data_IF_123965588841
#
_entry.id   IF_123965588841
#
_cell.length_a   1.000
_cell.length_b   1.000
_cell.length_c   1.000
_cell.angle_alpha   90.00
_cell.angle_beta   90.00
_cell.angle_gamma   90.00
#
_symmetry.space_group_name_H-M   'P 1'
#
loop_
_entity.id
_entity.type
_entity.pdbx_description
1 polymer ?
#
# COMPACT_ATOMS: atom_id res chain seq x y z
N UNK A 1 -10.02 -15.56 33.41
CA UNK A 1 -10.75 -15.60 32.35
C UNK A 1 -10.97 -14.32 31.73
N UNK A 2 -10.22 -14.12 30.59
CA UNK A 2 -9.79 -12.66 29.46
C UNK A 2 -11.25 -12.31 29.25
N UNK A 3 -11.63 -11.30 29.09
CA UNK A 3 -12.64 -10.73 28.25
C UNK A 3 -12.25 -10.48 27.03
N UNK A 4 -13.33 -11.45 26.00
CA UNK A 4 -13.06 -11.19 24.62
C UNK A 4 -13.40 -9.93 24.64
N UNK A 5 -12.27 -8.65 24.54
CA UNK A 5 -12.96 -7.13 23.69
C UNK A 5 -13.65 -7.40 22.82
N UNK A 6 -14.47 -6.88 22.42
CA UNK A 6 -15.04 -6.56 21.28
C UNK A 6 -13.92 -5.70 20.29
N UNK A 7 -13.50 -5.84 19.61
CA UNK A 7 -12.60 -4.33 19.29
C UNK A 7 -13.67 -3.23 18.77
N UNK A 8 -13.35 -2.12 19.65
CA UNK A 8 -13.47 -0.76 19.45
C UNK A 8 -13.83 -0.64 17.84
N UNK A 9 -14.94 -0.20 16.94
CA UNK A 9 -14.39 0.57 15.70
C UNK A 9 -13.92 1.97 15.39
N UNK A 10 -12.09 1.24 15.45
CA UNK A 10 -11.54 2.21 15.44
C UNK A 10 -10.48 2.05 14.87
N UNK A 11 -10.37 1.14 13.71
CA UNK A 11 -9.28 0.46 12.56
C UNK A 11 -8.95 2.19 12.03
N UNK A 12 -9.59 2.87 12.06
CA UNK A 12 -9.19 3.98 10.70
C UNK A 12 -9.83 3.75 9.39
N UNK A 13 -10.14 2.56 9.04
CA UNK A 13 -9.68 2.61 7.26
C UNK A 13 -11.50 2.80 6.94
N UNK A 14 -10.99 3.47 5.69
CA UNK A 14 -12.23 3.77 5.09
C UNK A 14 -12.03 4.00 3.62
N UNK A 15 -13.29 3.21 2.98
CA UNK A 15 -12.95 2.62 1.21
C UNK A 15 -14.09 3.78 0.88
N UNK A 16 -13.68 4.90 -0.09
CA UNK A 16 -14.74 5.14 -0.99
C UNK A 16 -14.58 4.52 -2.49
N UNK A 17 -15.86 4.29 -3.44
CA UNK A 17 -16.04 3.98 -4.24
C UNK A 17 -16.79 4.54 -5.40
N UNK A 18 -16.41 4.59 -6.88
CA UNK A 18 -17.07 5.43 -7.64
C UNK A 18 -18.62 3.92 -8.34
N UNK A 19 -17.73 2.64 -7.89
CA UNK A 19 -17.77 1.62 -8.31
C UNK A 19 -18.71 1.02 -6.89
N UNK A 20 -20.34 0.31 -7.62
CA UNK A 20 -21.20 -0.65 -6.69
C UNK A 20 -20.04 -1.54 -5.40
N UNK A 21 -20.20 -1.69 -4.36
CA UNK A 21 -19.66 -2.64 -3.45
C UNK A 21 -20.62 -3.86 -3.66
N UNK A 22 -19.80 -4.87 -3.80
CA UNK A 22 -21.24 -5.78 -3.58
C UNK A 22 -20.64 -6.33 -2.40
N UNK A 23 -19.64 -7.36 -1.88
CA UNK A 23 -19.12 -7.39 -0.43
C UNK A 23 -17.72 -6.28 -0.09
N UNK A 24 -17.93 -6.83 1.43
CA UNK A 24 -17.00 -5.74 2.28
C UNK A 24 -16.50 -6.90 3.36
N UNK A 25 -15.16 -7.05 3.89
CA UNK A 25 -15.46 -7.82 5.12
C UNK A 25 -14.03 -7.02 5.61
N UNK A 26 -14.22 -6.94 6.95
CA UNK A 26 -13.03 -6.73 7.70
C UNK A 26 -12.36 -7.53 8.92
N UNK A 27 -11.49 -7.47 8.98
CA UNK A 27 -10.06 -8.08 9.93
C UNK A 27 -9.39 -7.63 10.75
N UNK A 28 -9.47 -7.71 12.12
CA UNK A 28 -8.35 -6.95 13.05
C UNK A 28 -7.49 -8.18 13.46
N UNK A 29 -6.09 -7.19 13.63
CA UNK A 29 -4.97 -7.94 13.65
C UNK A 29 -4.99 -8.22 14.86
N UNK A 30 -4.54 -9.64 15.80
CA UNK A 30 -4.88 -9.57 16.76
C UNK A 30 -3.77 -9.65 17.68
N UNK A 31 -2.61 -9.57 17.04
CA UNK A 31 -1.23 -8.91 18.12
C UNK A 31 -0.92 -7.62 17.79
N UNK A 32 -1.46 -6.76 17.72
CA UNK A 32 -0.97 -4.81 17.99
C UNK A 32 -0.74 -5.15 19.28
N UNK A 33 0.32 -4.22 19.59
CA UNK A 33 1.16 -3.88 21.37
C UNK A 33 0.96 -2.38 21.15
N UNK A 34 1.57 -1.76 22.47
CA UNK A 34 1.46 -0.46 22.44
C UNK A 34 0.60 -0.03 22.30
N UNK A 35 0.73 1.74 21.77
CA UNK A 35 0.37 2.78 21.14
C UNK A 35 -1.04 1.79 20.42
N UNK A 36 -0.28 1.02 19.17
CA UNK A 36 -1.42 0.04 18.20
C UNK A 36 -2.08 -0.42 18.89
N UNK A 37 -1.77 -1.18 20.36
CA UNK A 37 -3.13 -2.24 20.99
C UNK A 37 -4.39 -0.72 21.12
N UNK A 38 -4.59 0.18 21.29
CA UNK A 38 -5.77 1.20 21.24
C UNK A 38 -6.37 1.58 20.23
N UNK A 39 -5.56 1.36 18.84
CA UNK A 39 -6.52 1.10 17.55
C UNK A 39 -6.69 -0.19 16.67
N UNK A 40 -8.01 -0.71 16.57
CA UNK A 40 -8.16 -1.82 15.94
C UNK A 40 -7.73 -1.70 14.60
N UNK A 41 -6.15 -2.15 14.28
CA UNK A 41 -5.29 -2.16 12.69
C UNK A 41 -5.74 -3.26 11.89
N UNK A 42 -5.85 -3.64 11.21
CA UNK A 42 -6.66 -4.63 10.21
C UNK A 42 -6.63 -4.43 8.72
N UNK A 43 -7.64 -5.10 7.96
CA UNK A 43 -7.39 -5.39 6.68
C UNK A 43 -8.81 -5.44 6.38
N UNK A 44 -9.29 -4.37 5.57
CA UNK A 44 -10.49 -3.91 4.56
C UNK A 44 -10.40 -4.86 3.38
N UNK A 45 -11.43 -5.49 3.10
CA UNK A 45 -11.23 -5.98 1.48
C UNK A 45 -12.89 -6.04 1.24
N UNK A 46 -12.67 -5.59 0.00
CA UNK A 46 -13.80 -5.26 -1.09
C UNK A 46 -14.20 -5.70 -2.27
N UNK A 47 -15.59 -5.96 -2.68
CA UNK A 47 -15.27 -6.69 -3.73
C UNK A 47 -16.34 -5.45 -4.42
N UNK A 48 -15.92 -5.21 -5.86
CA UNK A 48 -16.12 -4.15 -6.68
C UNK A 48 -16.95 -4.39 -8.08
N UNK A 49 -17.89 -4.36 -8.52
CA UNK A 49 -18.71 -4.19 -9.67
C UNK A 49 -18.07 -2.89 -10.79
N UNK A 50 -17.17 -3.26 -11.37
CA UNK A 50 -16.72 -2.44 -12.59
C UNK A 50 -17.42 -2.32 -13.79
N UNK A 51 -18.37 -3.20 -13.91
CA UNK A 51 -19.29 -3.25 -15.40
C UNK A 51 -20.05 -4.34 -15.60
N UNK A 52 -20.09 -4.65 -16.86
CA UNK A 52 -20.15 -5.99 -17.56
C UNK A 52 -19.53 -6.00 -19.30
N UNK A 53 -19.15 -7.30 -19.68
CA UNK A 53 -17.92 -7.60 -20.41
C UNK A 53 -19.10 -7.74 -21.92
N UNK A 54 -18.38 -7.50 -23.40
CA UNK A 54 -19.38 -8.08 -24.69
C UNK A 54 -19.91 -9.34 -24.51
N UNK A 55 -19.52 -10.39 -23.59
CA UNK A 55 -20.35 -11.59 -23.22
C UNK A 55 -21.09 -11.19 -22.09
N UNK A 56 -21.72 -10.13 -21.61
CA UNK A 56 -22.85 -9.98 -20.49
C UNK A 56 -22.52 -10.81 -19.59
N UNK A 57 -21.00 -10.83 -19.19
CA UNK A 57 -20.72 -11.47 -17.88
C UNK A 57 -19.90 -10.43 -16.95
N UNK A 58 -20.07 -10.23 -15.78
CA UNK A 58 -20.24 -9.13 -14.65
C UNK A 58 -18.34 -9.03 -14.55
N UNK A 59 -18.17 -7.60 -14.90
CA UNK A 59 -16.76 -7.59 -14.64
C UNK A 59 -16.34 -6.95 -13.01
N UNK A 60 -15.73 -7.59 -12.14
CA UNK A 60 -15.43 -7.31 -10.79
C UNK A 60 -13.72 -7.10 -10.31
N UNK A 61 -13.56 -6.75 -9.99
CA UNK A 61 -12.70 -6.08 -8.86
C UNK A 61 -12.75 -6.56 -7.38
N UNK A 62 -11.37 -6.51 -7.14
CA UNK A 62 -10.59 -6.74 -5.56
C UNK A 62 -9.96 -5.50 -5.38
N UNK A 63 -10.17 -5.07 -3.95
CA UNK A 63 -9.59 -3.96 -3.63
C UNK A 63 -9.79 -4.46 -2.06
N UNK A 64 -8.16 -4.01 -1.47
CA UNK A 64 -7.44 -4.31 0.07
C UNK A 64 -6.94 -3.82 -0.01
N UNK A 65 -7.03 -3.05 1.87
CA UNK A 65 -6.63 -1.56 2.43
C UNK A 65 -6.20 -2.35 3.74
N UNK A 66 -5.24 -1.91 4.10
CA UNK A 66 -4.10 -2.28 5.30
C UNK A 66 -3.52 -0.93 6.07
N UNK A 67 -3.74 -0.94 7.15
CA UNK A 67 -2.54 -0.29 8.16
C UNK A 67 -1.97 -1.61 9.20
N UNK A 68 -0.65 -1.28 8.67
CA UNK A 68 0.49 -2.23 9.97
C UNK A 68 0.24 -1.75 11.15
N UNK A 69 1.29 -2.87 12.05
CA UNK A 69 1.78 -2.56 13.11
C UNK A 69 2.76 -1.15 12.87
N UNK A 70 3.14 0.05 13.40
CA UNK A 70 3.89 1.14 13.08
C UNK A 70 4.97 1.22 13.94
N UNK A 71 5.46 0.28 15.34
CA UNK A 71 6.59 1.11 16.42
C UNK A 71 7.67 0.38 15.01
N UNK A 72 8.81 0.53 15.09
CA UNK A 72 9.96 0.51 14.89
C UNK A 72 10.77 -0.12 15.07
N UNK A 73 11.25 -1.00 14.74
CA UNK A 73 12.29 -2.75 15.57
C UNK A 73 11.40 -3.92 15.80
N UNK A 74 10.19 -3.72 15.43
CA UNK A 74 9.34 -4.76 15.13
C UNK A 74 8.64 -5.57 14.00
N UNK A 75 9.68 -5.43 12.98
CA UNK A 75 8.89 -6.45 12.09
C UNK A 75 8.70 -7.50 11.74
N UNK A 76 8.97 -8.33 12.94
CA UNK A 76 8.33 -9.62 13.18
C UNK A 76 6.90 -9.69 13.44
N UNK A 77 6.00 -8.64 14.17
CA UNK A 77 4.70 -8.38 14.37
C UNK A 77 4.54 -8.16 12.78
N UNK A 78 4.87 -7.32 11.82
CA UNK A 78 4.61 -7.06 10.72
C UNK A 78 4.63 -8.10 9.64
N UNK A 79 5.72 -9.09 9.83
CA UNK A 79 5.68 -10.01 8.85
C UNK A 79 4.07 -11.29 9.39
N UNK A 80 4.28 -11.37 10.40
CA UNK A 80 2.89 -11.68 11.15
C UNK A 80 1.22 -11.46 10.12
N UNK A 81 1.75 -10.30 10.36
CA UNK A 81 0.47 -9.51 9.72
C UNK A 81 0.28 -9.30 8.24
N UNK A 82 1.51 -9.89 7.46
CA UNK A 82 1.34 -9.66 6.05
C UNK A 82 1.13 -11.12 5.87
N UNK A 83 1.29 -12.13 6.54
CA UNK A 83 0.84 -13.64 6.62
C UNK A 83 -1.03 -13.73 6.54
N UNK A 84 -1.36 -13.15 7.84
CA UNK A 84 -2.63 -12.81 7.80
C UNK A 84 -3.12 -11.99 6.90
N UNK A 85 -2.40 -10.83 5.81
CA UNK A 85 -3.01 -10.63 5.02
C UNK A 85 -3.26 -10.81 3.65
N UNK A 86 -2.29 -12.03 3.73
CA UNK A 86 -2.29 -13.13 2.38
C UNK A 86 -3.25 -13.91 2.24
N UNK A 87 -3.20 -14.51 3.53
CA UNK A 87 -4.56 -15.56 3.73
C UNK A 87 -5.83 -14.97 3.75
N UNK A 88 -6.01 -13.65 4.17
CA UNK A 88 -7.66 -13.30 4.48
C UNK A 88 -7.78 -12.96 3.06
N UNK A 89 -7.12 -12.10 2.52
CA UNK A 89 -7.46 -11.77 1.14
C UNK A 89 -7.69 -13.17 0.13
N UNK A 90 -7.39 -14.49 0.40
CA UNK A 90 -7.47 -15.85 -0.13
C UNK A 90 -8.88 -16.07 -0.03
N UNK A 91 -8.62 -16.11 1.60
CA UNK A 91 -10.07 -16.43 1.94
C UNK A 91 -11.19 -15.79 1.40
N UNK A 92 -11.38 -14.28 1.52
CA UNK A 92 -12.33 -13.29 0.93
C UNK A 92 -12.64 -13.67 -0.70
N UNK A 93 -11.78 -14.00 -1.46
CA UNK A 93 -12.11 -13.91 -2.61
C UNK A 93 -12.31 -15.68 -3.13
N UNK A 94 -11.86 -16.36 -2.16
CA UNK A 94 -12.54 -17.79 -2.57
C UNK A 94 -13.70 -17.88 -1.99
N UNK A 95 -14.43 -17.34 -1.20
CA UNK A 95 -15.59 -17.29 -0.23
C UNK A 95 -16.68 -16.69 -1.48
N UNK A 96 -16.33 -15.66 -2.41
CA UNK A 96 -16.66 -14.21 -3.28
C UNK A 96 -16.49 -14.27 -4.45
N UNK A 97 -15.68 -15.62 -4.85
CA UNK A 97 -15.66 -15.73 -6.80
C UNK A 97 -16.83 -16.67 -7.11
N UNK A 98 -17.53 -16.31 -8.27
CA UNK A 98 -18.54 -16.43 -9.10
C UNK A 98 -17.91 -17.04 -10.69
N UNK A 99 -18.59 -18.23 -10.87
CA UNK A 99 -18.00 -18.60 -11.97
C UNK A 99 -18.58 -17.89 -13.06
N UNK A 100 -19.44 -16.96 -13.00
CA UNK A 100 -19.87 -15.66 -14.43
C UNK A 100 -18.98 -14.46 -14.13
N UNK A 101 -18.14 -13.98 -13.67
CA UNK A 101 -17.60 -13.27 -13.54
C UNK A 101 -16.28 -13.15 -14.04
N UNK A 102 -15.72 -11.73 -14.26
CA UNK A 102 -14.29 -11.94 -14.85
C UNK A 102 -13.78 -10.82 -13.74
N UNK A 103 -12.64 -11.12 -13.43
CA UNK A 103 -11.90 -10.53 -12.33
C UNK A 103 -11.04 -9.18 -13.51
N UNK A 104 -11.31 -8.27 -13.15
CA UNK A 104 -10.45 -6.92 -14.10
C UNK A 104 -9.14 -6.53 -13.13
N UNK A 105 -9.12 -6.73 -12.00
CA UNK A 105 -8.10 -6.18 -11.50
C UNK A 105 -7.41 -6.57 -9.53
N UNK A 106 -6.59 -6.80 -8.91
CA UNK A 106 -6.80 -7.29 -7.29
C UNK A 106 -5.23 -6.40 -6.98
N UNK A 107 -6.09 -5.13 -6.02
CA UNK A 107 -5.58 -4.61 -5.31
C UNK A 107 -5.49 -4.46 -3.67
N UNK A 108 -3.66 -4.47 -3.31
CA UNK A 108 -3.55 -4.03 -2.02
C UNK A 108 -2.82 -3.17 -1.87
N UNK A 109 -3.65 -1.90 -0.85
CA UNK A 109 -2.70 -0.94 -0.53
C UNK A 109 -2.82 -0.42 0.70
N UNK A 110 -2.00 0.30 1.55
CA UNK A 110 -2.08 1.42 2.27
C UNK A 110 -0.80 1.42 3.38
N UNK A 111 -1.05 1.80 4.37
CA UNK A 111 -0.07 2.10 5.51
C UNK A 111 0.92 1.03 5.83
N UNK A 112 1.81 0.41 5.23
CA UNK A 112 2.41 -0.52 5.79
C UNK A 112 3.44 -0.45 6.78
N UNK A 113 3.85 0.67 7.65
CA UNK A 113 5.08 1.36 8.13
C UNK A 113 5.87 0.38 8.01
N UNK A 114 6.56 -0.21 7.09
CA UNK A 114 7.78 -0.09 6.93
C UNK A 114 8.27 0.12 5.17
N UNK A 115 9.79 0.66 5.47
CA UNK A 115 10.00 0.96 3.79
C UNK A 115 10.90 0.13 3.23
N UNK A 116 10.98 0.31 1.89
CA UNK A 116 12.06 -0.41 0.82
C UNK A 116 13.13 -0.08 0.75
N UNK A 117 13.85 0.18 2.30
CA UNK A 117 15.42 1.19 1.96
C UNK A 117 15.97 0.93 3.27
N UNK A 118 15.49 1.28 4.42
CA UNK A 118 16.09 0.97 5.64
C UNK A 118 16.06 -0.44 6.17
N UNK A 119 17.52 -0.67 6.74
CA UNK A 119 18.37 -2.11 7.51
C UNK A 119 17.19 -2.55 8.17
N UNK A 120 16.50 -1.67 8.88
CA UNK A 120 15.56 -2.15 10.09
C UNK A 120 14.78 -3.17 9.62
N UNK A 121 13.65 -2.98 8.35
CA UNK A 121 12.58 -3.55 7.84
C UNK A 121 13.10 -4.74 6.88
N UNK A 122 14.21 -5.22 7.23
CA UNK A 122 14.84 -5.93 6.32
C UNK A 122 14.05 -7.51 6.04
N UNK A 123 13.40 -7.73 7.31
CA UNK A 123 12.43 -8.96 7.20
C UNK A 123 11.11 -8.84 6.21
N UNK A 124 10.46 -7.64 6.10
CA UNK A 124 9.44 -7.37 5.38
C UNK A 124 9.75 -7.11 4.10
N UNK A 125 10.91 -6.22 3.85
CA UNK A 125 11.34 -6.08 2.11
C UNK A 125 11.55 -7.54 2.04
N UNK A 126 12.21 -8.83 2.78
CA UNK A 126 12.09 -10.13 2.10
C UNK A 126 10.71 -11.22 1.86
N UNK A 127 9.30 -10.47 2.53
CA UNK A 127 8.47 -11.02 2.44
C UNK A 127 7.51 -11.73 1.31
N UNK A 128 7.14 -12.44 1.38
CA UNK A 128 6.50 -13.55 0.11
C UNK A 128 5.34 -13.17 -0.59
N UNK A 129 5.03 -11.91 0.18
CA UNK A 129 3.89 -10.97 -0.45
C UNK A 129 4.30 -10.36 -1.74
N UNK A 130 5.60 -9.89 -1.81
CA UNK A 130 5.79 -9.37 -3.10
C UNK A 130 6.55 -10.24 -3.81
N UNK A 131 6.23 -11.57 -4.02
CA UNK A 131 6.27 -12.90 -5.11
C UNK A 131 4.93 -12.82 -5.59
N UNK A 132 3.60 -12.50 -4.94
CA UNK A 132 2.05 -12.65 -5.20
C UNK A 132 1.98 -11.30 -5.68
N UNK A 133 1.94 -10.05 -4.95
CA UNK A 133 1.79 -8.75 -5.09
C UNK A 133 2.64 -8.01 -5.94
N UNK A 134 2.78 -7.36 -7.11
CA UNK A 134 3.42 -6.67 -7.88
C UNK A 134 3.44 -5.02 -7.02
N UNK A 135 5.05 -4.73 -6.93
CA UNK A 135 4.66 -2.88 -6.44
C UNK A 135 5.59 -2.54 -7.61
N UNK A 136 5.53 -1.44 -8.16
CA UNK A 136 5.62 -0.80 -9.45
C UNK A 136 6.43 0.01 -8.76
N UNK A 137 6.98 0.85 -7.34
CA UNK A 137 7.80 1.10 -7.37
C UNK A 137 9.19 0.18 -6.86
N UNK A 138 9.37 -1.10 -6.72
CA UNK A 138 10.31 -1.60 -6.53
C UNK A 138 11.24 -2.44 -7.67
N UNK A 139 12.29 -2.30 -7.08
CA UNK A 139 13.31 -2.85 -8.19
C UNK A 139 13.76 -3.80 -7.03
N UNK A 140 13.94 -4.38 -6.19
CA UNK A 140 14.18 -5.21 -5.26
C UNK A 140 14.05 -5.53 -3.68
N UNK A 141 13.82 -6.15 -3.09
CA UNK A 141 14.41 -6.29 -1.69
C UNK A 141 15.33 -5.11 -1.11
N UNK A 142 14.76 -3.78 -0.20
CA UNK A 142 15.88 -3.06 0.33
C UNK A 142 15.96 -1.70 -0.76
N UNK A 143 15.17 -2.31 -2.27
CA UNK A 143 16.02 -0.91 -3.55
C UNK A 143 14.45 -0.97 -4.15
N UNK A 144 14.77 0.46 -4.11
CA UNK A 144 13.94 1.50 -4.75
C UNK A 144 13.76 1.30 -6.48
N UNK A 145 12.95 1.97 -6.87
CA UNK A 145 13.43 2.73 -8.79
C UNK A 145 14.00 3.83 -8.57
N UNK A 146 14.78 4.39 -8.92
CA UNK A 146 14.96 5.84 -9.23
C UNK A 146 14.41 7.13 -9.06
N UNK A 147 13.45 6.65 -9.79
CA UNK A 147 12.31 8.16 -9.67
C UNK A 147 10.93 7.99 -8.24
N UNK A 148 11.47 7.07 -7.53
CA UNK A 148 10.34 6.90 -6.29
C UNK A 148 10.73 7.73 -5.34
N UNK A 149 9.85 8.82 -4.67
CA UNK A 149 10.31 9.26 -3.04
C UNK A 149 9.79 8.81 -2.27
N UNK A 150 10.12 9.03 -0.70
CA UNK A 150 9.39 8.74 0.03
C UNK A 150 8.20 9.20 0.31
N UNK A 151 6.85 8.79 1.38
CA UNK A 151 5.62 9.11 1.52
C UNK A 151 5.37 9.32 2.72
N UNK A 152 6.56 9.21 3.74
CA UNK A 152 6.39 9.58 5.08
C UNK A 152 7.15 11.22 5.03
N UNK A 153 6.57 12.26 5.91
CA UNK A 153 6.66 13.40 6.02
C UNK A 153 7.82 13.94 7.39
N UNK A 154 8.76 14.57 7.22
CA UNK A 154 9.76 14.60 8.66
C UNK A 154 8.92 15.20 9.83
N UNK A 155 7.74 14.67 10.64
CA UNK A 155 6.59 15.48 11.01
C UNK A 155 7.16 16.78 12.01
N UNK A 156 8.62 17.55 12.61
CA UNK A 156 8.55 18.83 13.15
C UNK A 156 8.66 19.34 11.74
N UNK A 157 8.58 19.10 10.89
CA UNK A 157 8.52 20.01 9.83
C UNK A 157 7.24 20.16 8.81
N UNK A 158 6.11 19.85 9.49
CA UNK A 158 5.19 19.64 8.66
C UNK A 158 3.85 20.94 8.38
N UNK A 159 4.61 22.04 9.20
CA UNK A 159 4.35 23.62 9.12
C UNK A 159 5.28 24.52 8.19
N UNK A 160 6.42 23.99 7.91
CA UNK A 160 7.38 24.91 7.35
C UNK A 160 6.80 25.62 5.83
N UNK A 161 7.24 26.50 5.70
CA UNK A 161 6.39 27.58 4.61
C UNK A 161 7.36 27.02 3.36
N UNK A 162 8.01 25.96 3.27
CA UNK A 162 8.61 25.21 1.79
C UNK A 162 7.51 24.06 1.53
N UNK A 163 6.68 23.12 2.37
CA UNK A 163 5.71 22.48 2.62
C UNK A 163 4.49 22.31 2.48
N UNK A 164 3.75 23.29 3.28
CA UNK A 164 2.35 23.77 3.87
C UNK A 164 1.62 24.18 2.99
N UNK A 165 1.97 23.97 1.49
CA UNK A 165 0.65 24.25 0.31
C UNK A 165 1.28 22.83 -0.68
N UNK A 166 0.41 22.64 -1.48
CA UNK A 166 0.03 21.70 -2.87
C UNK A 166 1.31 21.86 -3.87
N UNK A 167 1.58 23.18 -3.70
CA UNK A 167 2.56 23.35 -4.99
C UNK A 167 3.87 23.67 -4.11
N UNK A 168 3.78 24.34 -3.32
CA UNK A 168 5.61 24.30 -2.18
C UNK A 168 6.04 22.56 -2.09
N UNK A 169 5.04 21.81 -1.98
CA UNK A 169 5.31 20.50 -1.27
C UNK A 169 5.77 19.93 -2.22
N UNK A 170 5.29 20.19 -3.49
CA UNK A 170 5.23 19.57 -4.89
C UNK A 170 6.80 19.72 -5.24
N UNK A 171 7.13 21.34 -5.25
CA UNK A 171 8.66 22.24 -5.90
C UNK A 171 9.56 21.18 -4.55
N UNK A 172 9.29 20.86 -4.01
CA UNK A 172 10.09 20.28 -2.39
C UNK A 172 10.17 18.93 -3.07
N UNK A 173 9.51 18.16 -3.02
CA UNK A 173 9.36 16.62 -3.67
C UNK A 173 10.02 16.52 -5.08
N UNK A 174 10.33 17.51 -5.94
CA UNK A 174 11.26 17.48 -6.80
C UNK A 174 12.72 17.41 -7.03
N UNK A 175 12.97 18.16 -5.92
CA UNK A 175 14.59 18.54 -5.61
C UNK A 175 14.92 17.76 -4.49
N UNK A 176 16.16 16.98 -4.49
CA UNK A 176 16.57 16.13 -3.51
C UNK A 176 17.15 16.52 -2.32
N UNK A 177 17.87 17.53 -2.90
CA UNK A 177 18.31 18.25 -1.49
C UNK A 177 17.07 18.77 -0.34
N UNK A 178 15.85 19.06 -1.14
CA UNK A 178 15.02 19.99 0.36
C UNK A 178 14.11 18.47 0.07
N UNK A 179 14.21 17.31 -0.32
CA UNK A 179 13.59 16.03 -0.44
C UNK A 179 14.19 15.62 1.31
N UNK A 180 15.68 15.56 1.53
CA UNK A 180 16.65 15.14 2.57
C UNK A 180 16.29 15.76 4.03
N UNK A 181 15.57 17.18 3.61
CA UNK A 181 15.00 17.64 4.91
C UNK A 181 13.82 17.51 5.17
N UNK A 182 12.88 16.99 4.72
CA UNK A 182 11.46 17.11 4.43
C UNK A 182 10.80 15.58 4.55
N UNK A 183 11.47 14.59 3.82
CA UNK A 183 10.70 13.54 3.71
C UNK A 183 12.14 12.19 4.94
N UNK A 184 11.05 11.55 5.86
CA UNK A 184 11.69 11.03 7.03
C UNK A 184 12.35 10.26 6.28
N UNK A 185 13.96 10.26 7.31
CA UNK A 185 14.64 9.13 7.23
C UNK A 185 14.84 7.95 7.47
N UNK A 186 15.56 7.01 6.64
CA UNK A 186 15.66 5.65 6.65
C UNK A 186 16.27 5.41 7.86
N UNK A 187 15.28 3.86 8.46
CA UNK A 187 15.92 3.69 10.13
C UNK A 187 17.27 2.76 10.02
N UNK A 188 18.11 3.30 11.14
CA UNK A 188 19.13 2.01 11.43
C UNK A 188 18.86 0.73 12.03
N UNK A 189 19.45 -0.34 11.43
CA UNK A 189 19.31 -1.33 12.33
C UNK A 189 20.18 -0.83 13.82
N UNK A 190 19.46 -1.71 15.03
CA UNK A 190 20.20 -1.85 15.72
C UNK A 190 21.69 -1.77 16.10
N UNK A 191 22.35 -0.99 16.54
CA UNK A 191 23.20 -0.62 16.92
C UNK A 191 25.09 -0.89 15.12
N UNK A 192 24.17 -0.68 13.91
CA UNK A 192 24.62 -0.19 13.14
C UNK A 192 24.42 0.84 12.26
N UNK A 193 25.78 1.32 11.64
CA UNK A 193 25.50 3.10 11.38
C UNK A 193 25.03 3.16 9.93
N UNK A 194 23.97 3.45 9.78
CA UNK A 194 23.23 3.69 8.23
C UNK A 194 24.52 4.43 7.74
N UNK A 195 24.59 3.63 6.74
CA UNK A 195 25.17 4.50 4.64
C UNK A 195 24.12 4.71 4.30
N UNK A 196 23.37 5.47 4.48
CA UNK A 196 22.34 6.21 2.83
C UNK A 196 22.34 7.13 2.33
N UNK A 197 21.99 7.48 1.12
CA UNK A 197 21.97 6.15 -0.08
C UNK A 197 23.66 5.25 0.45
N UNK A 198 23.30 4.59 -0.79
CA UNK A 198 24.30 3.52 -1.18
C UNK A 198 25.53 4.95 -2.68
N UNK A 199 26.70 4.51 -2.05
CA UNK A 199 26.85 5.34 -3.46
C UNK A 199 26.43 5.22 -4.72
N UNK A 200 26.25 6.52 -5.35
CA UNK A 200 25.79 6.61 -6.92
C UNK A 200 23.98 5.87 -7.08
N UNK A 201 23.58 5.87 -5.55
CA UNK A 201 21.44 5.83 -5.38
C UNK A 201 21.48 7.38 -5.23
N UNK A 202 20.05 7.37 -5.57
CA UNK A 202 19.23 8.61 -5.31
C UNK A 202 18.99 8.70 -3.60
N UNK A 203 18.53 10.07 -3.68
CA UNK A 203 18.03 9.95 -1.52
C UNK A 203 16.22 10.07 -1.84
N UNK A 204 15.96 8.79 -1.43
CA UNK A 204 14.89 9.01 -1.63
C UNK A 204 14.09 8.62 -0.28
N UNK A 205 14.14 8.27 0.78
CA UNK A 205 13.81 8.50 2.18
C UNK A 205 12.50 7.38 2.26
N UNK A 206 11.93 7.44 3.38
CA UNK A 206 11.28 6.63 3.81
C UNK A 206 9.64 6.23 3.16
N UNK A 207 9.43 5.41 1.94
CA UNK A 207 8.17 4.99 1.57
C UNK A 207 7.59 3.76 2.33
N UNK A 208 6.18 4.07 2.70
CA UNK A 208 5.51 3.28 4.01
C UNK A 208 4.59 3.17 3.83
N UNK A 209 3.80 3.63 2.67
CA UNK A 209 2.50 3.50 2.12
C UNK A 209 3.05 3.40 0.59
N UNK A 210 2.07 1.46 0.45
CA UNK A 210 2.22 1.07 -0.97
C UNK A 210 0.95 0.83 -1.67
N UNK A 211 0.90 0.70 -3.22
CA UNK A 211 -0.01 0.01 -3.84
C UNK A 211 0.49 -1.18 -4.48
N UNK A 212 0.38 -2.21 -4.35
CA UNK A 212 0.29 -3.15 -4.99
C UNK A 212 -0.45 -4.03 -5.82
N UNK A 213 -0.18 -4.74 -6.91
CA UNK A 213 -1.15 -4.93 -7.63
C UNK A 213 -0.89 -6.66 -8.07
N UNK A 214 -2.35 -7.83 -7.72
CA UNK A 214 -1.93 -8.75 -8.43
C UNK A 214 -2.14 -9.52 -10.14
N UNK A 215 -1.89 -10.31 -10.49
CA UNK A 215 -2.17 -10.31 -11.92
C UNK A 215 -2.31 -12.20 -12.19
N UNK A 216 -2.27 -12.69 -11.19
CA UNK A 216 -2.48 -14.33 -11.12
C UNK A 216 -4.08 -14.28 -10.70
N UNK A 217 -4.64 -13.86 -9.96
CA UNK A 217 -6.19 -13.68 -10.03
C UNK A 217 -6.85 -12.48 -11.12
N UNK A 218 -6.61 -12.06 -11.87
CA UNK A 218 -6.72 -11.49 -13.02
C UNK A 218 -7.49 -12.51 -13.85
N UNK A 219 -8.47 -12.00 -14.98
CA UNK A 219 -9.20 -13.28 -15.42
C UNK A 219 -8.44 -13.48 -16.87
N UNK A 220 -8.07 -14.75 -17.54
CA UNK A 220 -6.94 -14.73 -18.37
C UNK A 220 -7.01 -14.21 -19.55
N UNK A 221 -8.26 -13.68 -20.34
CA UNK A 221 -8.34 -13.01 -21.15
C UNK A 221 -8.80 -11.24 -20.86
N UNK A 222 -8.40 -11.22 -19.68
CA UNK A 222 -8.27 -9.67 -19.65
C UNK A 222 -6.46 -9.30 -18.94
N UNK A 223 -6.14 -8.26 -19.57
CA UNK A 223 -4.83 -7.95 -18.95
C UNK A 223 -4.79 -6.37 -18.97
N UNK A 224 -3.85 -6.41 -17.24
CA UNK A 224 -4.42 -5.20 -16.56
C UNK A 224 -2.36 -4.78 -16.60
N UNK A 225 -2.47 -3.20 -16.93
CA UNK A 225 -1.20 -2.49 -17.47
C UNK A 225 -1.27 -1.06 -16.54
N UNK A 226 -0.11 -0.52 -16.27
CA UNK A 226 0.26 0.74 -15.02
C UNK A 226 0.22 1.35 -16.27
N UNK A 227 -1.32 2.37 -16.27
CA UNK A 227 -0.83 3.87 -16.85
C UNK A 227 -0.20 4.81 -16.16
N UNK A 228 -0.16 5.07 -14.88
CA UNK A 228 0.68 5.95 -14.09
C UNK A 228 0.41 5.53 -12.85
N UNK A 229 1.28 5.90 -12.07
CA UNK A 229 1.47 5.88 -10.53
C UNK A 229 1.58 7.59 -10.22
N UNK A 230 1.23 7.89 -8.89
CA UNK A 230 1.26 9.52 -8.62
C UNK A 230 1.54 9.90 -7.73
N UNK A 231 2.65 10.44 -6.91
CA UNK A 231 2.92 10.81 -5.21
C UNK A 231 1.82 12.34 -5.90
N UNK A 232 0.96 12.28 -4.54
CA UNK A 232 0.08 13.66 -4.14
C UNK A 232 0.53 14.59 -3.67
N UNK A 233 0.16 15.46 -3.98
CA UNK A 233 0.75 16.75 -2.50
C UNK A 233 -0.44 17.48 -1.96
N UNK A 234 -1.28 17.55 -2.12
CA UNK A 234 -3.25 17.96 -2.38
C UNK A 234 -3.69 17.95 -0.64
N UNK A 235 -2.76 16.92 0.07
CA UNK A 235 -2.94 17.57 1.32
C UNK A 235 -2.14 17.93 2.45
N UNK A 236 -0.69 18.82 1.71
CA UNK A 236 0.25 19.37 2.18
C UNK A 236 -0.56 20.47 3.63
N UNK A 237 0.14 19.96 4.68
CA UNK A 237 -0.05 20.87 6.08
C UNK A 237 -1.55 20.06 6.33
N UNK A 238 -1.58 18.64 6.37
CA UNK A 238 -3.62 18.46 6.63
C UNK A 238 -2.89 16.71 7.34
N UNK A 239 -1.63 16.47 6.98
CA UNK A 239 -1.47 15.13 7.39
C UNK A 239 0.53 14.79 7.08
N UNK A 240 0.99 13.47 7.47
CA UNK A 240 2.54 13.35 7.51
C UNK A 240 2.54 12.58 6.51
N UNK A 241 1.91 11.81 5.94
CA UNK A 241 1.59 10.98 4.66
C UNK A 241 1.28 11.53 3.16
N UNK A 242 2.35 11.31 2.10
CA UNK A 242 2.08 11.29 0.94
C UNK A 242 1.17 10.53 0.53
N UNK A 243 -0.23 11.29 -0.18
CA UNK A 243 -0.83 9.93 -0.73
C UNK A 243 -0.68 9.71 -2.06
N UNK A 244 -0.43 8.10 -2.24
CA UNK A 244 -0.36 7.49 -3.76
C UNK A 244 -1.09 6.85 -4.50
N UNK A 245 -1.64 7.41 -5.66
CA UNK A 245 -2.48 6.89 -6.64
C UNK A 245 -1.90 6.05 -7.61
N UNK A 246 -2.82 5.22 -8.26
CA UNK A 246 -2.07 4.05 -9.19
C UNK A 246 -3.36 4.02 -9.89
N UNK A 247 -2.52 4.11 -11.53
CA UNK A 247 -3.68 4.57 -12.44
C UNK A 247 -3.93 2.69 -13.19
N UNK A 248 -4.35 1.84 -13.14
CA UNK A 248 -4.64 0.66 -14.03
C UNK A 248 -5.63 0.72 -15.62
N UNK A 249 -4.75 0.29 -16.45
CA UNK A 249 -5.60 0.34 -17.72
C UNK A 249 -5.85 -1.35 -17.76
N UNK A 250 -7.21 -2.02 -18.05
CA UNK A 250 -7.68 -3.19 -18.53
C UNK A 250 -8.12 -3.08 -19.35
N UNK A 251 -7.47 -4.23 -20.07
CA UNK A 251 -7.99 -4.28 -21.60
C UNK A 251 -8.62 -5.72 -21.80
N UNK A 252 -9.66 -6.14 -22.26
CA UNK A 252 -10.57 -7.42 -22.31
C UNK A 252 -9.92 -7.72 -23.62
N UNK A 253 -9.81 -9.42 -23.72
CA UNK A 253 -10.15 -9.79 -25.36
C UNK A 253 -11.38 -9.60 -25.96
N UNK A 254 -11.97 -8.49 -26.43
CA UNK A 254 -12.85 -8.68 -27.68
C UNK A 254 -12.52 -7.98 -28.64
N UNK A 255 -11.28 -7.35 -28.92
CA UNK A 255 -10.96 -6.37 -30.01
C UNK A 255 -10.24 -7.33 -31.43
N UNK A 256 -10.31 -8.79 -30.77
CA UNK A 256 -10.14 -9.81 -32.23
C UNK A 256 -11.90 -10.24 -32.52
N UNK A 257 -12.28 -9.34 -33.15
CA UNK A 257 -13.69 -9.40 -34.47
C UNK A 257 -12.77 -10.28 -35.58
N UNK A 258 -14.14 -11.39 -35.90
CA UNK A 258 -13.17 -12.77 -36.51
C UNK A 258 -14.31 -12.10 -37.79
#
# INVERSE_FOLDING_TARGET
MALKASPFPNGGLFLASRFPVLEAQYHCFPNSRGEDALAAKGLLSAKVLIGQSSKQKRVVGYFNCTHLHAPEGEGEIRCEQLNMVTKWIADFQAANTFPDEDVAFDVLCGDLNFDNCSPDDHLEQNHCLFEQYRDPCRAGPGKEKPWVIGTLLEQPTLYEDDINTPEKLQRTLEMEELRKQYISRPVPAKDLPLVYPESDQPWIGRRIDYILYRESSVSKHCRTEIEALTFITQLAGLTDHIPVGLRLSVIMDSDCAD
#
